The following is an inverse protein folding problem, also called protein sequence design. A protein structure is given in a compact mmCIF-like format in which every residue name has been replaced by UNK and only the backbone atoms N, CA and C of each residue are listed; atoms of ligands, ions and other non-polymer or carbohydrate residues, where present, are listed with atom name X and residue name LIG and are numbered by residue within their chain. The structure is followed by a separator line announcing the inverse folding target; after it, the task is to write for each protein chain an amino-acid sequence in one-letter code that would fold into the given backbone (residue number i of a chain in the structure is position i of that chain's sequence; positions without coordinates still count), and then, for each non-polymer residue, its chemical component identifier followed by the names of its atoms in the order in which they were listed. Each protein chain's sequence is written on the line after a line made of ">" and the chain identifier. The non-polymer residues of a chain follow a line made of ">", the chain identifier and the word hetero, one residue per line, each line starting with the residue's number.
data_IF_903347230701
#
_entry.id   IF_903347230701
#
_cell.length_a   1.000
_cell.length_b   1.000
_cell.length_c   1.000
_cell.angle_alpha   90.00
_cell.angle_beta   90.00
_cell.angle_gamma   90.00
#
_symmetry.space_group_name_H-M   'P 1'
#
loop_
_entity.id
_entity.type
_entity.pdbx_description
1 polymer ?
#
# COMPACT_ATOMS: atom_id res chain seq x y z
N UNK A 1 14.38 6.78 24.74
CA UNK A 1 14.54 6.40 23.30
C UNK A 1 13.83 4.64 22.96
N UNK A 2 12.88 4.66 22.09
CA UNK A 2 12.12 3.22 21.91
C UNK A 2 12.53 2.49 20.82
N UNK A 3 12.98 1.15 20.81
CA UNK A 3 13.45 0.70 19.82
C UNK A 3 12.41 -0.72 19.68
N UNK A 4 12.05 -0.60 18.24
CA UNK A 4 11.46 -2.04 17.78
C UNK A 4 12.00 -2.36 16.37
N UNK A 5 12.25 -4.11 16.54
CA UNK A 5 12.88 -4.58 15.00
C UNK A 5 11.92 -5.03 14.23
N UNK A 6 12.37 -4.38 12.95
CA UNK A 6 11.42 -6.16 11.86
C UNK A 6 13.04 -6.89 11.41
N UNK A 7 12.55 -7.82 10.87
CA UNK A 7 13.44 -8.40 10.09
C UNK A 7 14.10 -8.04 9.12
N UNK A 8 13.94 -7.34 8.77
CA UNK A 8 15.19 -6.33 7.28
C UNK A 8 15.58 -4.91 8.27
N UNK A 9 14.55 -4.25 9.26
CA UNK A 9 14.88 -2.81 9.39
C UNK A 9 15.54 -2.92 11.45
N UNK A 10 15.82 -2.16 11.70
CA UNK A 10 16.27 -1.58 13.04
C UNK A 10 15.27 -0.05 13.10
N UNK A 11 14.45 0.16 14.16
CA UNK A 11 13.50 1.09 14.00
C UNK A 11 14.06 2.05 15.40
N UNK A 12 14.07 3.55 15.50
CA UNK A 12 14.13 3.76 16.70
C UNK A 12 13.82 5.25 17.04
N UNK A 13 13.58 5.90 17.94
CA UNK A 13 12.11 7.28 17.72
C UNK A 13 13.57 8.10 18.68
N UNK A 14 13.51 9.29 18.02
CA UNK A 14 14.38 10.35 18.81
C UNK A 14 13.57 11.23 19.72
N UNK A 15 14.02 11.57 20.30
CA UNK A 15 13.54 12.90 21.45
C UNK A 15 13.17 13.81 20.85
N UNK A 16 13.27 14.14 19.30
CA UNK A 16 12.10 15.03 18.68
C UNK A 16 11.10 14.80 17.77
N UNK A 17 10.90 13.31 18.19
CA UNK A 17 9.57 11.97 18.01
C UNK A 17 9.81 12.00 16.46
N UNK A 18 11.37 11.94 15.68
CA UNK A 18 11.37 11.79 14.66
C UNK A 18 11.93 9.98 14.81
N UNK A 19 11.61 8.99 12.86
CA UNK A 19 11.59 8.13 13.35
C UNK A 19 13.01 7.49 12.78
N UNK A 20 14.11 7.01 12.90
CA UNK A 20 15.37 6.80 12.24
C UNK A 20 15.06 5.22 11.84
N UNK A 21 15.40 4.90 10.72
CA UNK A 21 14.97 3.07 10.15
C UNK A 21 16.25 3.19 9.84
N UNK A 22 17.42 2.06 10.03
CA UNK A 22 18.11 1.38 9.43
C UNK A 22 18.19 0.45 8.55
N UNK A 23 18.54 -0.01 7.34
CA UNK A 23 17.96 -1.44 6.12
C UNK A 23 19.20 -2.03 6.76
N UNK A 24 18.75 -3.35 7.05
CA UNK A 24 19.69 -4.37 7.02
C UNK A 24 20.31 -4.66 6.02
N UNK A 25 19.72 -4.73 4.82
CA UNK A 25 19.96 -5.24 3.82
C UNK A 25 19.75 -4.50 2.19
N UNK A 26 20.46 -3.58 2.31
CA UNK A 26 20.45 -2.20 1.40
C UNK A 26 21.62 -1.95 0.73
N UNK A 27 21.73 -2.63 -0.53
CA UNK A 27 22.90 -1.84 -1.15
C UNK A 27 23.18 -0.55 -0.83
N UNK A 28 23.82 0.08 -0.13
CA UNK A 28 24.29 1.82 -0.36
C UNK A 28 24.76 2.37 -1.17
N UNK A 29 24.66 1.67 -2.38
CA UNK A 29 25.53 2.43 -3.96
C UNK A 29 24.72 3.19 -3.70
N UNK A 30 25.15 4.66 -4.10
CA UNK A 30 24.38 6.09 -3.92
C UNK A 30 23.49 6.26 -5.49
N UNK A 31 23.36 4.95 -6.22
CA UNK A 31 23.26 5.32 -7.86
C UNK A 31 21.70 3.72 -7.59
N UNK A 32 21.29 3.44 -5.71
CA UNK A 32 20.37 2.99 -6.41
C UNK A 32 19.07 3.42 -6.47
N UNK A 33 18.24 2.44 -7.25
CA UNK A 33 16.31 3.25 -7.30
C UNK A 33 16.01 3.32 -6.38
N UNK A 34 16.29 2.90 -5.03
CA UNK A 34 15.87 3.46 -3.75
C UNK A 34 16.25 4.28 -3.37
N UNK A 35 17.46 4.78 -3.42
CA UNK A 35 18.38 6.57 -2.86
C UNK A 35 18.04 7.21 -3.88
N UNK A 36 17.73 7.32 -5.26
CA UNK A 36 17.12 8.37 -6.15
C UNK A 36 15.97 8.57 -5.70
N UNK A 37 15.00 7.61 -5.45
CA UNK A 37 13.71 7.74 -5.44
C UNK A 37 13.56 8.75 -3.85
N UNK A 38 14.29 8.45 -3.26
CA UNK A 38 14.15 9.26 -1.54
C UNK A 38 14.41 10.16 -2.11
N UNK A 39 15.50 10.34 -2.61
CA UNK A 39 15.64 12.29 -2.81
C UNK A 39 15.19 12.66 -3.61
N UNK A 40 14.16 12.21 -4.49
CA UNK A 40 13.31 13.08 -5.56
C UNK A 40 11.72 13.07 -4.59
N UNK A 41 11.62 11.89 -3.66
CA UNK A 41 10.48 12.58 -2.31
C UNK A 41 11.12 13.33 -1.72
N UNK A 42 11.78 13.76 -1.38
CA UNK A 42 12.10 15.14 -0.25
C UNK A 42 12.41 16.10 -0.85
N UNK A 43 12.40 16.17 -2.28
CA UNK A 43 12.94 17.61 -3.12
C UNK A 43 11.26 17.53 -3.18
N UNK A 44 10.47 16.42 -3.69
CA UNK A 44 8.95 16.79 -4.82
C UNK A 44 7.79 16.73 -3.79
N UNK A 45 8.00 16.12 -1.90
CA UNK A 45 7.02 16.25 -1.39
C UNK A 45 5.38 15.48 -2.23
N UNK A 46 5.61 14.50 -2.37
CA UNK A 46 4.25 14.16 -3.02
C UNK A 46 3.39 13.76 -2.19
N UNK A 47 1.93 14.42 -2.60
CA UNK A 47 0.72 13.81 -1.80
C UNK A 47 0.81 11.80 -1.29
N UNK A 48 0.73 11.71 -0.59
CA UNK A 48 0.07 10.27 -0.12
C UNK A 48 1.60 9.29 -0.23
N UNK A 49 2.23 10.10 -0.30
CA UNK A 49 3.68 9.17 -0.05
C UNK A 49 4.74 9.78 1.02
N UNK A 50 5.20 8.72 2.18
CA UNK A 50 6.04 9.32 3.15
C UNK A 50 7.36 10.07 2.40
N UNK A 51 8.07 11.21 2.64
CA UNK A 51 8.96 11.56 2.23
C UNK A 51 10.07 11.43 3.55
N UNK A 52 10.95 10.80 3.20
CA UNK A 52 12.36 10.97 4.42
C UNK A 52 12.75 12.72 4.58
N UNK A 53 12.84 12.50 6.11
CA UNK A 53 13.54 14.01 6.28
C UNK A 53 15.13 14.40 5.78
N UNK A 54 15.30 13.11 5.98
CA UNK A 54 17.07 12.57 5.68
C UNK A 54 16.96 10.85 5.00
N UNK A 55 18.16 11.21 4.65
CA UNK A 55 18.95 9.84 4.52
C UNK A 55 20.36 9.84 4.35
N UNK A 56 21.39 9.15 4.87
CA UNK A 56 22.61 8.82 4.83
C UNK A 56 22.67 7.77 5.12
N UNK A 57 24.24 7.36 3.91
CA UNK A 57 25.05 6.40 4.16
C UNK A 57 25.50 5.87 5.28
N UNK A 58 25.09 4.65 5.95
CA UNK A 58 25.64 4.32 7.36
C UNK A 58 26.71 2.84 6.94
N UNK A 59 27.62 2.77 7.83
CA UNK A 59 28.57 1.95 8.02
C UNK A 59 28.12 0.00 7.10
N UNK A 60 28.90 -0.50 6.33
CA UNK A 60 28.57 -1.53 6.16
C UNK A 60 27.28 -1.50 5.32
N UNK A 61 27.40 -0.89 3.73
CA UNK A 61 26.59 -0.83 3.57
C UNK A 61 24.52 -1.08 3.83
N UNK A 62 24.55 -0.31 4.58
CA UNK A 62 23.18 -0.29 5.31
C UNK A 62 22.73 1.40 4.68
N UNK A 63 21.30 1.57 4.76
CA UNK A 63 20.94 2.70 4.43
C UNK A 63 20.06 3.43 5.53
N UNK A 64 20.31 4.85 6.23
CA UNK A 64 19.73 5.17 7.53
C UNK A 64 18.98 6.13 6.26
N UNK A 65 17.32 6.16 7.48
CA UNK A 65 16.74 6.96 6.65
C UNK A 65 16.10 7.69 8.04
N UNK A 66 15.11 8.66 8.10
CA UNK A 66 15.14 9.58 9.20
C UNK A 66 13.70 10.13 8.75
N UNK A 67 12.37 9.88 9.34
CA UNK A 67 10.90 9.78 8.92
C UNK A 67 10.11 10.95 10.10
N UNK A 68 9.22 11.66 9.43
CA UNK A 68 8.43 12.01 10.88
C UNK A 68 7.75 11.05 11.48
N UNK A 69 7.32 10.77 12.55
CA UNK A 69 6.26 10.45 13.80
C UNK A 69 4.99 10.87 12.60
N UNK A 70 4.91 9.36 12.35
CA UNK A 70 3.60 9.16 11.83
C UNK A 70 2.75 8.67 13.02
N UNK A 71 1.57 8.19 12.74
CA UNK A 71 0.38 7.55 13.40
C UNK A 71 0.16 6.26 13.22
N UNK A 72 -0.47 5.45 13.38
CA UNK A 72 -0.77 3.95 13.30
C UNK A 72 -0.95 4.01 12.07
N UNK A 73 -0.39 2.08 11.12
CA UNK A 73 -0.49 1.81 9.98
C UNK A 73 -2.05 0.99 10.38
N UNK A 74 -2.45 1.17 9.08
CA UNK A 74 -4.02 0.82 8.40
C UNK A 74 -4.06 -0.73 8.99
N UNK A 75 -3.08 -1.61 9.18
CA UNK A 75 -3.27 -2.85 9.63
C UNK A 75 -3.56 -2.25 11.16
N UNK A 76 -3.05 -1.95 11.93
CA UNK A 76 -3.48 -1.52 13.31
C UNK A 76 -4.86 -0.60 13.31
N UNK A 77 -5.15 -0.28 12.90
CA UNK A 77 -6.86 0.33 12.19
C UNK A 77 -7.52 -0.07 11.75
N UNK A 78 -6.90 -1.53 11.07
CA UNK A 78 -8.29 -1.89 10.15
C UNK A 78 -9.62 -2.19 10.86
N UNK A 79 -9.74 -2.82 12.23
CA UNK A 79 -10.78 -3.62 12.74
C UNK A 79 -11.44 -2.20 13.25
N UNK A 80 -10.92 -0.86 13.43
CA UNK A 80 -11.72 0.66 13.91
C UNK A 80 -12.13 1.34 12.30
N UNK A 81 -11.62 0.89 11.44
CA UNK A 81 -11.99 1.44 10.09
C UNK A 81 -13.39 0.57 9.33
N UNK A 82 -13.39 -0.42 9.71
CA UNK A 82 -14.45 -1.80 9.48
C UNK A 82 -15.57 -1.48 10.11
N UNK A 83 -15.03 -0.98 11.28
CA UNK A 83 -16.72 -0.54 12.38
C UNK A 83 -17.42 0.27 11.99
N UNK A 84 -16.09 1.46 11.31
CA UNK A 84 -16.79 2.65 11.42
C UNK A 84 -17.53 2.64 9.86
N UNK A 85 -17.20 1.43 9.11
CA UNK A 85 -17.93 1.03 7.44
C UNK A 85 -19.12 0.67 7.86
N UNK A 86 -18.90 -0.55 9.00
CA UNK A 86 -20.48 -1.10 9.32
C UNK A 86 -21.40 -0.17 10.11
N UNK A 87 -20.80 0.88 10.83
CA UNK A 87 -22.12 1.84 11.34
C UNK A 87 -22.45 3.23 10.42
N UNK A 88 -21.60 3.28 9.28
CA UNK A 88 -22.45 4.05 8.29
C UNK A 88 -21.26 5.66 8.06
N UNK A 89 -20.34 5.29 8.95
CA UNK A 89 -19.54 6.60 9.71
C UNK A 89 -18.97 7.27 7.91
N UNK A 90 -18.06 6.09 7.75
CA UNK A 90 -17.38 5.67 6.27
C UNK A 90 -18.16 5.49 5.52
N UNK A 91 -18.87 5.94 4.49
CA UNK A 91 -19.50 5.68 3.56
C UNK A 91 -18.90 5.66 2.31
N UNK A 92 -19.67 5.00 1.41
CA UNK A 92 -18.80 4.62 -0.08
C UNK A 92 -18.45 6.00 -0.89
N UNK A 93 -18.36 6.85 -0.84
CA UNK A 93 -17.64 8.70 -1.29
C UNK A 93 -16.32 8.25 -0.33
N UNK A 94 -16.38 7.75 0.77
CA UNK A 94 -15.20 8.05 2.24
C UNK A 94 -14.28 6.95 1.78
N UNK A 95 -14.16 5.79 1.59
CA UNK A 95 -13.75 4.28 0.69
C UNK A 95 -13.14 4.97 -0.64
N UNK A 96 -13.95 5.23 -1.60
CA UNK A 96 -13.41 5.97 -2.56
C UNK A 96 -11.83 6.80 -2.74
N UNK A 97 -12.33 7.88 -1.47
CA UNK A 97 -11.09 8.77 -1.51
C UNK A 97 -10.05 8.14 -0.60
N UNK A 98 -10.62 7.23 0.07
CA UNK A 98 -9.13 6.67 0.65
C UNK A 98 -8.52 5.78 -0.67
N UNK A 99 -9.32 4.56 -1.75
CA UNK A 99 -8.39 4.55 -2.32
C UNK A 99 -8.07 5.14 -3.58
N UNK A 100 -8.74 6.28 -3.10
CA UNK A 100 -8.00 7.57 -4.75
C UNK A 100 -6.85 8.05 -4.07
N UNK A 101 -6.37 8.09 -2.83
CA UNK A 101 -5.44 8.49 -1.59
C UNK A 101 -4.15 7.76 -2.45
N UNK A 102 -4.43 6.08 -2.18
CA UNK A 102 -3.18 5.22 -2.78
C UNK A 102 -3.00 4.79 -3.63
N UNK A 103 -3.79 5.08 -5.05
CA UNK A 103 -3.80 4.78 -6.07
C UNK A 103 -3.21 6.21 -6.39
N UNK A 104 -2.80 7.37 -6.12
CA UNK A 104 -2.28 8.61 -5.96
C UNK A 104 -0.76 8.11 -6.51
N UNK A 105 -0.58 7.43 -4.97
CA UNK A 105 0.63 7.63 -4.10
C UNK A 105 1.49 6.32 -5.31
N UNK A 106 0.78 5.69 -5.93
CA UNK A 106 0.92 4.23 -6.81
C UNK A 106 1.53 4.51 -7.95
N UNK A 107 0.31 5.78 -8.50
CA UNK A 107 0.73 6.39 -9.93
C UNK A 107 1.75 6.97 -10.07
N UNK A 108 2.37 7.72 -8.97
CA UNK A 108 3.32 8.50 -8.63
C UNK A 108 4.63 7.98 -9.07
N UNK A 109 4.53 6.95 -8.61
CA UNK A 109 5.72 5.74 -8.40
C UNK A 109 5.91 4.98 -10.09
N UNK A 110 4.63 4.71 -10.13
CA UNK A 110 4.32 4.22 -11.72
C UNK A 110 5.00 5.11 -12.86
N UNK A 111 4.49 6.37 -12.72
CA UNK A 111 4.87 7.41 -13.71
C UNK A 111 6.54 7.53 -13.80
N UNK A 112 7.07 7.00 -13.03
CA UNK A 112 9.10 7.08 -12.69
C UNK A 112 9.33 5.98 -13.19
N UNK A 113 8.61 4.70 -13.93
CA UNK A 113 9.29 3.41 -14.18
C UNK A 113 9.33 2.49 -12.97
N UNK A 114 8.43 3.09 -12.17
CA UNK A 114 8.81 2.02 -10.56
C UNK A 114 7.40 1.54 -10.04
N UNK A 115 7.55 0.41 -9.59
CA UNK A 115 6.72 -0.39 -9.28
C UNK A 115 7.31 -0.71 -7.32
N UNK A 116 6.04 -0.67 -6.74
CA UNK A 116 6.10 -0.75 -5.17
C UNK A 116 6.60 -1.88 -4.48
N UNK A 117 5.56 -2.93 -4.87
CA UNK A 117 5.96 -4.28 -4.69
C UNK A 117 5.57 -4.93 -3.37
N UNK A 118 5.16 -4.06 -2.29
CA UNK A 118 4.61 -4.16 -0.83
C UNK A 118 3.37 -3.67 -0.47
N UNK A 119 2.91 -2.89 -1.59
CA UNK A 119 1.40 -2.55 -0.75
C UNK A 119 0.92 -3.34 -0.29
N UNK A 120 0.32 -2.69 1.00
CA UNK A 120 0.07 -3.97 2.35
C UNK A 120 -0.41 -2.97 3.49
N UNK A 121 -1.64 -3.43 4.09
CA UNK A 121 -1.80 -2.18 5.32
C UNK A 121 -0.43 -2.20 6.38
N UNK A 122 0.11 -2.72 6.29
CA UNK A 122 1.52 -2.54 7.16
C UNK A 122 2.35 -1.80 6.65
N UNK A 123 2.08 -1.27 6.37
CA UNK A 123 2.83 0.10 4.70
C UNK A 123 2.22 1.01 4.65
N UNK A 124 1.11 1.22 5.18
CA UNK A 124 0.29 2.08 4.68
C UNK A 124 0.05 2.67 6.03
N UNK A 125 -0.10 4.19 6.41
CA UNK A 125 -0.16 5.05 7.65
C UNK A 125 -1.31 5.16 7.25
N UNK A 126 -2.60 5.16 8.55
CA UNK A 126 -3.98 5.93 8.62
C UNK A 126 -4.06 6.64 9.78
N UNK A 127 -4.24 8.24 9.40
CA UNK A 127 -4.29 9.06 10.07
C UNK A 127 -5.92 9.97 10.16
N UNK A 128 -6.46 10.71 10.39
CA UNK A 128 -7.90 11.19 10.15
C UNK A 128 -7.12 13.07 10.55
N UNK A 129 -8.01 13.93 9.78
CA UNK A 129 -7.64 14.76 9.92
C UNK A 129 -8.92 15.91 9.68
N UNK A 130 -9.90 16.12 10.56
CA UNK A 130 -11.24 16.67 10.46
C UNK A 130 -11.89 15.97 10.19
N UNK A 131 -12.29 14.85 10.78
CA UNK A 131 -12.91 13.23 10.33
C UNK A 131 -12.45 12.86 9.05
N UNK A 132 -11.62 13.26 8.24
CA UNK A 132 -11.61 12.53 6.90
C UNK A 132 -10.01 11.82 6.85
N UNK A 133 -10.04 10.18 6.96
CA UNK A 133 -9.30 9.41 6.65
C UNK A 133 -8.19 10.10 5.45
N UNK A 134 -6.74 9.96 5.94
CA UNK A 134 -5.56 10.33 5.40
C UNK A 134 -4.30 9.12 5.20
N UNK A 135 -4.36 8.85 4.03
CA UNK A 135 -3.45 7.58 4.19
C UNK A 135 -2.49 8.12 3.60
N UNK A 136 -0.86 7.19 3.96
CA UNK A 136 0.26 7.70 3.53
C UNK A 136 1.42 6.32 3.26
N UNK A 137 1.37 5.88 1.65
CA UNK A 137 2.01 4.71 1.39
C UNK A 137 3.41 5.21 1.88
N UNK A 138 4.50 3.91 2.35
CA UNK A 138 5.41 4.25 2.85
C UNK A 138 6.39 2.64 2.81
N UNK A 139 7.90 2.39 3.07
CA UNK A 139 8.27 1.03 3.02
C UNK A 139 9.21 0.73 1.49
N UNK A 140 10.09 1.69 1.00
CA UNK A 140 10.55 1.55 -0.13
C UNK A 140 11.65 0.75 -0.38
N UNK A 141 11.51 -0.64 0.47
CA UNK A 141 12.53 -0.88 -0.04
C UNK A 141 12.65 -1.94 -0.61
N UNK A 142 11.41 -2.19 -1.23
CA UNK A 142 10.49 -3.43 -2.73
C UNK A 142 10.77 -2.14 -3.71
N UNK A 143 10.84 -1.50 -3.82
CA UNK A 143 10.61 -0.79 -4.92
C UNK A 143 11.43 -0.72 -5.83
N UNK A 144 11.43 -0.96 -7.13
CA UNK A 144 12.04 -1.34 -8.63
C UNK A 144 11.51 -1.24 -9.71
N UNK A 145 12.35 -1.55 -10.83
CA UNK A 145 12.03 -1.40 -11.82
C UNK A 145 10.56 -2.49 -12.17
N UNK A 146 9.78 -2.35 -13.14
CA UNK A 146 8.94 -3.32 -13.61
C UNK A 146 9.53 -4.46 -14.70
N UNK A 147 9.19 -5.50 -14.83
CA UNK A 147 9.52 -6.68 -15.88
C UNK A 147 11.37 -7.41 -15.11
N UNK A 148 10.95 -7.19 -13.78
CA UNK A 148 12.04 -7.81 -12.84
C UNK A 148 11.33 -9.30 -12.44
N UNK A 149 12.26 -10.51 -13.15
CA UNK A 149 11.65 -11.76 -12.62
C UNK A 149 12.30 -11.46 -10.86
N UNK A 150 10.91 -11.46 -10.21
CA UNK A 150 10.79 -11.58 -8.47
C UNK A 150 10.22 -12.43 -8.08
N UNK A 151 10.50 -12.89 -7.17
CA UNK A 151 9.31 -14.03 -6.51
C UNK A 151 9.19 -13.10 -4.95
N UNK A 152 7.66 -12.91 -5.08
CA UNK A 152 6.99 -11.60 -4.06
C UNK A 152 8.01 -12.56 -2.41
N UNK A 153 8.11 -11.52 -1.88
CA UNK A 153 8.63 -12.14 -0.56
C UNK A 153 8.09 -11.88 0.88
N UNK A 154 6.89 -11.27 0.83
CA UNK A 154 5.76 -11.71 1.76
C UNK A 154 4.78 -12.82 1.65
N UNK A 155 4.67 -13.07 2.72
CA UNK A 155 3.74 -14.29 3.13
C UNK A 155 2.18 -13.79 2.28
N UNK A 156 1.89 -12.73 2.61
CA UNK A 156 0.49 -11.75 2.27
C UNK A 156 0.66 -11.57 0.67
N UNK A 157 1.84 -11.32 0.02
CA UNK A 157 1.66 -11.01 -1.25
C UNK A 157 1.58 -12.34 -2.47
N UNK A 158 2.50 -13.80 -1.73
CA UNK A 158 2.51 -14.83 -2.13
C UNK A 158 1.03 -15.51 -2.06
N UNK A 159 0.28 -15.11 -0.75
CA UNK A 159 -1.24 -15.54 -1.03
C UNK A 159 -2.36 -15.07 -1.79
N UNK A 160 -1.81 -13.40 -1.90
CA UNK A 160 -2.78 -13.17 -2.51
C UNK A 160 -2.54 -13.07 -4.43
N UNK A 161 -1.39 -12.98 -4.54
CA UNK A 161 -0.54 -13.02 -5.54
C UNK A 161 -0.30 -14.65 -6.52
N UNK A 162 -1.29 -15.33 -5.95
CA UNK A 162 -0.64 -16.86 -6.46
C UNK A 162 -0.12 -17.31 -7.68
N UNK A 163 -0.92 -16.78 -9.12
CA UNK A 163 -0.05 -16.75 -10.00
C UNK A 163 0.67 -16.32 -11.16
N UNK A 164 1.10 -14.98 -9.87
CA UNK A 164 2.58 -14.73 -10.35
C UNK A 164 3.42 -15.54 -9.93
N UNK A 165 3.25 -15.83 -8.56
CA UNK A 165 4.38 -16.04 -7.94
C UNK A 165 4.69 -18.26 -8.43
N UNK A 166 3.72 -19.00 -9.10
CA UNK A 166 3.57 -19.84 -9.55
C UNK A 166 4.53 -19.71 -11.22
N UNK A 167 4.36 -18.60 -11.75
CA UNK A 167 5.04 -18.86 -12.87
C UNK A 167 6.14 -18.45 -13.44
N UNK A 168 6.88 -17.93 -12.17
CA UNK A 168 8.40 -16.76 -12.84
C UNK A 168 8.32 -15.79 -13.37
N UNK A 169 7.16 -15.18 -13.67
CA UNK A 169 6.65 -14.40 -14.34
C UNK A 169 7.19 -12.87 -14.06
N UNK A 170 7.56 -12.38 -15.28
CA UNK A 170 7.72 -10.36 -14.91
C UNK A 170 7.23 -10.07 -14.24
N UNK A 171 7.22 -8.90 -12.67
CA UNK A 171 6.43 -8.50 -12.42
C UNK A 171 5.83 -6.73 -13.25
N UNK A 172 4.72 -6.66 -13.38
CA UNK A 172 4.66 -5.09 -13.56
C UNK A 172 3.55 -4.25 -13.16
N UNK A 173 3.33 -3.12 -13.23
CA UNK A 173 2.77 -2.10 -12.23
C UNK A 173 1.40 -3.28 -11.98
N UNK A 174 0.71 -3.82 -12.84
CA UNK A 174 -0.60 -4.34 -12.37
C UNK A 174 -0.62 -5.33 -10.56
N UNK A 175 0.92 -5.81 -10.64
CA UNK A 175 1.18 -5.85 -9.24
C UNK A 175 0.30 -5.02 -8.13
N UNK A 176 1.35 -3.92 -8.31
CA UNK A 176 0.43 -3.27 -7.52
C UNK A 176 -0.98 -2.77 -7.49
N UNK A 177 -1.50 -2.16 -8.53
CA UNK A 177 -3.00 -2.85 -8.90
C UNK A 177 -3.80 -3.33 -7.93
N UNK A 178 -3.51 -4.95 -7.99
CA UNK A 178 -3.67 -5.70 -7.21
C UNK A 178 -3.41 -5.53 -5.91
N UNK A 179 -2.09 -5.34 -5.35
CA UNK A 179 -2.29 -5.37 -4.31
C UNK A 179 -3.36 -4.21 -3.50
N UNK A 180 -3.20 -2.94 -3.74
CA UNK A 180 -4.22 -2.23 -3.79
C UNK A 180 -5.84 -2.67 -3.43
N UNK A 181 -6.01 -3.47 -4.47
CA UNK A 181 -7.99 -3.78 -4.23
C UNK A 181 -7.64 -4.71 -3.13
N UNK A 182 -7.18 -5.82 -3.00
CA UNK A 182 -6.67 -6.75 -1.82
C UNK A 182 -6.44 -6.05 -0.67
N UNK A 183 -5.91 -4.59 -0.84
CA UNK A 183 -5.78 -4.10 0.65
C UNK A 183 -7.46 -3.71 1.06
N UNK A 184 -8.19 -2.75 0.14
CA UNK A 184 -9.28 -2.49 -0.03
C UNK A 184 -10.36 -3.37 -0.33
N UNK A 185 -10.33 -5.00 -0.79
CA UNK A 185 -11.00 -5.94 -0.65
C UNK A 185 -11.20 -6.20 1.33
N UNK A 186 -9.88 -6.14 2.06
CA UNK A 186 -9.91 -6.34 3.17
C UNK A 186 -11.04 -5.46 4.64
N UNK A 187 -11.35 -4.61 3.65
CA UNK A 187 -11.56 -3.32 4.53
C UNK A 187 -12.88 -3.19 4.13
N UNK A 188 -13.59 -3.58 2.80
CA UNK A 188 -14.83 -3.51 2.51
C UNK A 188 -15.43 -4.66 2.84
N UNK A 189 -14.61 -5.98 2.33
CA UNK A 189 -15.78 -6.99 2.96
C UNK A 189 -15.63 -8.07 4.08
N UNK A 190 -16.69 -8.38 4.93
CA UNK A 190 -16.28 -9.15 6.15
C UNK A 190 -16.09 -10.91 5.37
N UNK A 191 -15.13 -11.35 6.45
CA UNK A 191 -14.67 -12.44 5.83
C UNK A 191 -15.50 -13.78 7.00
N UNK A 192 -16.13 -14.58 5.94
CA UNK A 192 -17.30 -15.05 6.56
C UNK A 192 -17.08 -16.91 6.32
N UNK A 193 -16.75 -17.49 7.55
CA UNK A 193 -16.56 -19.08 7.86
C UNK A 193 -17.72 -19.60 7.29
N UNK A 194 -18.38 -20.16 6.58
CA UNK A 194 -19.36 -21.62 6.61
C UNK A 194 -19.07 -22.59 7.29
N UNK A 195 -19.74 -23.36 8.08
CA UNK A 195 -19.81 -24.65 8.61
C UNK A 195 -19.04 -25.74 7.58
N UNK A 196 -18.41 -26.14 7.58
CA UNK A 196 -17.80 -27.42 6.55
C UNK A 196 -17.62 -26.78 5.17
N UNK A 197 -16.94 -25.31 5.17
CA UNK A 197 -15.99 -24.89 4.02
C UNK A 197 -14.73 -25.09 4.47
N UNK A 198 -13.64 -25.48 3.68
CA UNK A 198 -11.85 -25.55 3.61
C UNK A 198 -11.34 -23.83 3.70
N UNK A 199 -12.86 -22.66 2.88
CA UNK A 199 -12.26 -21.46 2.44
C UNK A 199 -13.11 -20.28 2.88
N UNK A 200 -12.52 -19.40 3.46
CA UNK A 200 -13.98 -18.23 3.71
C UNK A 200 -14.49 -17.92 2.70
N UNK A 201 -15.62 -17.73 2.79
CA UNK A 201 -16.12 -16.52 1.88
C UNK A 201 -16.35 -15.16 2.36
N UNK A 202 -15.77 -14.15 1.06
CA UNK A 202 -16.10 -12.93 1.28
C UNK A 202 -17.08 -12.10 0.98
N UNK A 203 -18.04 -11.29 1.89
CA UNK A 203 -18.94 -10.82 1.63
C UNK A 203 -19.08 -9.30 1.73
N UNK A 204 -19.25 -8.46 0.58
CA UNK A 204 -19.22 -6.98 0.69
C UNK A 204 -19.87 -6.42 2.19
N UNK A 205 -19.23 -5.29 2.88
CA UNK A 205 -19.86 -5.39 4.01
C UNK A 205 -21.46 -4.18 3.63
N UNK A 206 -22.73 -4.84 4.29
CA UNK A 206 -23.81 -4.21 4.11
C UNK A 206 -23.98 -2.35 3.35
N UNK A 207 -23.49 -1.77 3.90
CA UNK A 207 -23.21 -0.26 3.76
C UNK A 207 -22.49 0.29 2.63
N UNK A 208 -21.96 -1.11 2.18
CA UNK A 208 -21.94 -0.67 0.77
C UNK A 208 -22.09 -1.72 -0.79
N UNK A 209 -23.09 -2.84 -0.07
CA UNK A 209 -23.25 -3.39 -1.11
C UNK A 209 -24.21 -2.58 -2.25
N UNK A 210 -25.36 -1.87 -1.79
CA UNK A 210 -25.41 -0.72 -3.20
C UNK A 210 -24.78 -0.47 -4.45
N UNK A 211 -23.72 0.16 -3.71
CA UNK A 211 -22.41 0.28 -4.64
C UNK A 211 -21.61 -0.27 -5.73
N UNK A 212 -22.44 -0.75 -7.00
CA UNK A 212 -22.40 -1.61 -8.05
C UNK A 212 -20.77 -1.30 -8.35
N UNK A 213 -20.21 0.34 -7.93
CA UNK A 213 -18.69 1.14 -8.95
C UNK A 213 -17.95 0.34 -8.53
N UNK A 214 -18.48 0.20 -6.74
CA UNK A 214 -16.80 -0.15 -6.09
C UNK A 214 -16.62 -1.66 -6.22
N UNK A 215 -17.63 -2.40 -6.64
CA UNK A 215 -17.66 -4.24 -6.51
C UNK A 215 -17.19 -4.23 -7.95
N UNK A 216 -17.40 -3.37 -8.98
CA UNK A 216 -16.81 -3.72 -10.44
C UNK A 216 -15.35 -3.33 -10.80
N UNK A 217 -15.03 -2.23 -9.62
CA UNK A 217 -13.68 -1.80 -9.53
C UNK A 217 -12.92 -2.88 -8.96
N UNK A 218 -13.35 -2.91 -7.58
CA UNK A 218 -12.88 -4.25 -6.60
C UNK A 218 -12.59 -5.43 -7.69
N UNK A 219 -13.65 -6.41 -8.55
CA UNK A 219 -13.44 -7.13 -9.32
C UNK A 219 -12.19 -7.44 -10.59
N UNK A 220 -12.32 -6.09 -10.90
CA UNK A 220 -11.34 -5.52 -12.16
C UNK A 220 -10.33 -5.72 -11.39
N UNK A 221 -9.87 -4.62 -10.51
CA UNK A 221 -7.93 -5.04 -9.99
C UNK A 221 -8.04 -6.42 -9.09
N UNK A 222 -8.78 -7.35 -8.90
CA UNK A 222 -7.99 -8.74 -8.00
C UNK A 222 -8.60 -9.47 -9.46
N UNK A 223 -8.93 -9.23 -10.52
CA UNK A 223 -9.25 -10.18 -11.35
C UNK A 223 -8.24 -10.68 -11.70
N UNK A 224 -8.58 -11.92 -12.75
CA UNK A 224 -6.92 -11.90 -13.37
C UNK A 224 -6.31 -11.31 -14.26
N UNK A 225 -5.10 -11.55 -14.40
CA UNK A 225 -3.84 -10.70 -14.88
C UNK A 225 -4.08 -9.83 -15.57
N UNK A 226 -4.71 -10.50 -16.96
CA UNK A 226 -4.97 -10.02 -18.50
C UNK A 226 -5.86 -8.82 -18.14
N UNK A 227 -6.67 -8.52 -17.41
CA UNK A 227 -8.17 -8.30 -16.96
C UNK A 227 -7.86 -6.92 -16.47
N UNK A 228 -7.20 -6.57 -15.95
CA UNK A 228 -6.62 -6.02 -14.52
C UNK A 228 -6.22 -4.35 -15.05
N UNK A 229 -6.83 -3.45 -14.62
CA UNK A 229 -6.28 -2.37 -14.95
C UNK A 229 -4.64 -2.33 -15.75
N UNK A 230 -4.07 -1.58 -16.03
CA UNK A 230 -2.63 -1.52 -16.41
C UNK A 230 -1.78 -1.26 -15.55
N UNK A 231 -1.77 -0.18 -14.69
CA UNK A 231 -1.15 0.65 -13.44
C UNK A 231 -2.29 1.16 -12.62
N UNK A 232 -1.70 1.71 -11.63
CA UNK A 232 -2.15 2.75 -10.97
C UNK A 232 -3.23 3.84 -11.29
N UNK A 233 -2.93 4.34 -12.47
CA UNK A 233 -2.97 5.99 -13.20
C UNK A 233 -4.35 5.48 -13.58
N UNK A 234 -4.62 4.25 -13.94
CA UNK A 234 -5.66 3.98 -14.68
C UNK A 234 -6.42 3.16 -13.67
N UNK A 235 -6.47 2.63 -12.95
CA UNK A 235 -7.10 2.62 -11.91
C UNK A 235 -7.77 3.84 -10.96
N UNK A 236 -7.05 4.48 -10.66
CA UNK A 236 -7.16 5.89 -10.60
C UNK A 236 -8.53 6.64 -10.91
N UNK A 237 -7.91 6.72 -12.13
CA UNK A 237 -9.23 7.34 -13.28
C UNK A 237 -10.51 6.64 -13.07
N UNK A 238 -10.65 5.51 -12.98
CA UNK A 238 -12.11 4.81 -12.57
C UNK A 238 -12.40 4.62 -11.67
N UNK A 239 -11.45 5.48 -9.88
CA UNK A 239 -12.03 5.46 -8.79
C UNK A 239 -12.64 7.27 -8.84
N UNK A 240 -12.31 7.82 -9.74
CA UNK A 240 -12.40 9.39 -9.48
C UNK A 240 -13.66 9.28 -10.49
N UNK A 241 -14.18 8.64 -12.05
CA UNK A 241 -14.86 8.32 -12.52
C UNK A 241 -16.40 8.09 -11.55
N UNK A 242 -16.06 7.20 -10.88
CA UNK A 242 -17.07 6.31 -9.78
C UNK A 242 -17.26 7.46 -8.67
N UNK A 243 -16.54 8.16 -8.09
CA UNK A 243 -16.52 9.21 -6.87
C UNK A 243 -17.56 10.03 -7.64
N UNK A 244 -17.55 10.79 -8.84
CA UNK A 244 -18.16 11.76 -9.36
C UNK A 244 -19.90 11.34 -9.37
N UNK A 245 -20.29 9.73 -9.47
CA UNK A 245 -21.60 9.58 -9.37
C UNK A 245 -22.19 9.62 -8.22
N UNK A 246 -21.80 9.94 -6.95
CA UNK A 246 -21.94 8.91 -5.47
C UNK A 246 -21.67 10.60 -5.04
#
# INVERSE_FOLDING_TARGET
>A
MHQFDTYLSCFTVDEQGRVHKVGRHVLACAASPQVELMQQLMDEQPKHLLAPLAIRAAQGESLHEVYPLMGATLDKQKHIVQQKINDGEIGARTVLDMMVQVTEAAGYLHERGLVHHDIRPTNIFYDETEGRPILTLFDYNQVRSPYIQTRPHSSWNREHASEIAKSGSFIDYRFDVYAIGMVFHELTHDLIWESGSDFPEYRIKPALAQQKDIQEIMTIATGPWEGRYSDARELHAALCAAKSRI
#
